data_IF_733475366430
#
_entry.id   IF_733475366430
#
_cell.length_a   1.000
_cell.length_b   1.000
_cell.length_c   1.000
_cell.angle_alpha   90.00
_cell.angle_beta   90.00
_cell.angle_gamma   90.00
#
_symmetry.space_group_name_H-M   'P 1'
#
loop_
_entity.id
_entity.type
_entity.pdbx_description
1 polymer ?
#
# COMPACT_ATOMS: atom_id res chain seq x y z
N UNK A 1 19.17 36.34 3.11
CA UNK A 1 17.46 36.27 3.83
C UNK A 1 16.82 35.28 3.74
N UNK A 2 16.17 34.56 4.97
CA UNK A 2 16.72 32.98 5.16
C UNK A 2 16.46 31.95 4.30
N UNK A 3 16.71 31.93 3.13
CA UNK A 3 16.89 30.71 2.06
C UNK A 3 18.02 31.46 0.73
N UNK A 4 18.22 32.40 0.98
CA UNK A 4 19.51 33.30 0.09
C UNK A 4 20.67 31.90 0.24
N UNK A 5 20.91 31.87 0.95
CA UNK A 5 21.80 31.35 1.66
C UNK A 5 22.54 29.74 0.95
N UNK A 6 20.91 29.15 0.68
CA UNK A 6 21.11 27.67 0.37
C UNK A 6 20.31 27.54 -1.10
N UNK A 7 20.00 29.17 -1.77
CA UNK A 7 19.31 28.78 -2.89
C UNK A 7 19.61 28.17 -4.14
N UNK A 8 21.11 28.18 -4.36
CA UNK A 8 21.31 27.33 -5.31
C UNK A 8 20.77 25.59 -5.16
N UNK A 9 21.06 25.35 -3.93
CA UNK A 9 21.05 23.96 -3.02
C UNK A 9 19.48 23.51 -3.54
N UNK A 10 18.34 24.65 -3.42
CA UNK A 10 17.43 24.56 -3.86
C UNK A 10 16.97 24.50 -5.44
N UNK A 11 17.87 25.19 -5.82
CA UNK A 11 17.68 25.03 -7.32
C UNK A 11 18.45 23.63 -7.87
N UNK A 12 19.44 23.42 -7.37
CA UNK A 12 20.01 21.97 -7.77
C UNK A 12 19.11 20.79 -7.70
N UNK A 13 18.07 20.97 -6.14
CA UNK A 13 17.30 19.98 -6.00
C UNK A 13 16.06 19.52 -6.62
N UNK A 14 16.07 20.56 -7.87
CA UNK A 14 15.31 20.30 -9.00
C UNK A 14 15.94 20.12 -10.80
N UNK A 15 15.35 18.75 -11.12
CA UNK A 15 16.25 17.95 -12.00
C UNK A 15 15.81 18.98 -14.01
N UNK A 16 14.50 19.44 -13.83
CA UNK A 16 14.17 20.37 -14.80
C UNK A 16 13.78 21.52 -14.04
N UNK A 17 14.12 22.42 -13.39
CA UNK A 17 13.41 23.83 -13.44
C UNK A 17 13.47 24.33 -14.29
N UNK A 18 11.97 24.86 -14.17
CA UNK A 18 11.89 26.09 -15.04
C UNK A 18 12.95 27.16 -15.47
N UNK A 19 13.46 27.47 -16.89
CA UNK A 19 14.20 29.07 -17.04
C UNK A 19 13.63 29.96 -16.23
N UNK A 20 12.80 30.24 -15.87
CA UNK A 20 11.78 31.51 -15.26
C UNK A 20 12.76 31.28 -13.61
N UNK A 21 12.46 30.44 -12.97
CA UNK A 21 12.85 30.39 -12.04
C UNK A 21 14.77 30.29 -11.64
N UNK A 22 14.96 30.13 -12.88
CA UNK A 22 16.42 30.11 -12.56
C UNK A 22 16.74 31.41 -12.75
N UNK A 23 16.23 32.77 -13.28
CA UNK A 23 16.65 34.14 -13.67
C UNK A 23 16.05 34.54 -12.52
N UNK A 24 14.74 34.92 -11.81
CA UNK A 24 14.17 35.06 -11.43
C UNK A 24 14.30 34.51 -9.79
N UNK A 25 15.62 34.34 -8.89
CA UNK A 25 15.53 34.00 -7.73
C UNK A 25 14.44 34.62 -6.55
N UNK A 26 14.47 36.07 -6.80
CA UNK A 26 13.48 36.40 -5.64
C UNK A 26 12.10 36.23 -5.82
N UNK A 27 11.73 36.01 -6.90
CA UNK A 27 9.92 35.01 -7.05
C UNK A 27 10.36 33.45 -6.71
N UNK A 28 11.36 33.13 -7.26
CA UNK A 28 12.03 31.55 -6.69
C UNK A 28 11.85 31.36 -5.22
N UNK A 29 12.03 32.48 -4.32
CA UNK A 29 12.39 32.42 -3.24
C UNK A 29 10.91 32.76 -2.37
N UNK A 30 9.89 33.42 -2.65
CA UNK A 30 8.87 33.91 -2.41
C UNK A 30 7.85 32.73 -2.78
N UNK A 31 8.41 32.08 -3.34
CA UNK A 31 7.56 30.58 -3.99
C UNK A 31 7.48 30.07 -2.87
N UNK A 32 8.80 29.19 -2.49
CA UNK A 32 9.49 28.32 -1.45
C UNK A 32 8.94 28.86 -0.16
N UNK A 33 9.05 30.29 0.01
CA UNK A 33 8.73 30.61 0.90
C UNK A 33 7.17 30.63 1.42
N UNK A 34 6.65 31.07 0.78
CA UNK A 34 4.88 30.58 0.72
C UNK A 34 4.75 29.29 0.84
N UNK A 35 5.05 28.53 0.26
CA UNK A 35 4.30 26.81 0.00
C UNK A 35 5.08 26.31 1.18
N UNK A 36 6.13 26.58 1.97
CA UNK A 36 6.84 26.32 2.96
C UNK A 36 6.05 26.63 3.99
N UNK A 37 5.76 27.72 4.45
CA UNK A 37 4.95 28.24 5.39
C UNK A 37 3.39 27.46 5.53
N UNK A 38 3.12 27.06 3.96
CA UNK A 38 1.71 26.82 4.03
C UNK A 38 1.66 25.29 4.46
N UNK A 39 2.59 24.81 3.64
CA UNK A 39 2.85 23.19 4.17
C UNK A 39 3.41 22.85 5.84
N UNK A 40 3.77 23.66 6.60
CA UNK A 40 3.73 24.28 8.00
C UNK A 40 2.90 23.93 8.84
N UNK A 41 2.05 25.00 8.22
CA UNK A 41 0.66 25.29 8.84
C UNK A 41 -0.36 24.45 8.89
N UNK A 42 -0.45 23.31 7.72
CA UNK A 42 -1.01 22.61 7.81
C UNK A 42 -0.81 21.31 8.43
N UNK A 43 0.89 20.87 8.24
CA UNK A 43 0.98 20.00 9.01
C UNK A 43 0.41 19.92 10.65
N UNK A 44 0.94 21.14 11.17
CA UNK A 44 0.31 21.43 12.57
C UNK A 44 -1.14 21.56 12.92
N UNK A 45 -1.68 20.91 12.32
CA UNK A 45 -3.88 21.29 12.28
C UNK A 45 -3.84 20.46 13.15
N UNK A 46 -3.28 18.63 13.04
CA UNK A 46 -3.24 17.45 14.61
C UNK A 46 -3.01 18.74 16.14
N UNK A 47 -2.13 19.60 15.74
CA UNK A 47 -1.61 19.65 17.14
C UNK A 47 -2.43 21.53 17.70
N UNK A 48 -3.08 21.98 16.62
CA UNK A 48 -3.62 23.60 17.09
C UNK A 48 -5.02 23.65 17.06
N UNK A 49 -5.35 24.37 18.06
CA UNK A 49 -6.58 25.24 17.81
C UNK A 49 -6.37 26.33 16.54
N UNK A 50 -8.06 26.15 16.43
CA UNK A 50 -7.97 27.65 14.95
C UNK A 50 -7.79 28.28 15.84
N UNK A 51 -7.32 29.40 16.47
CA UNK A 51 -8.44 30.42 17.29
C UNK A 51 -7.43 31.76 16.42
N UNK A 52 -6.50 31.49 15.37
CA UNK A 52 -6.42 32.57 14.52
C UNK A 52 -6.71 33.00 13.21
N UNK A 53 -7.57 31.60 12.44
CA UNK A 53 -8.48 31.78 11.62
C UNK A 53 -9.88 32.24 11.67
N UNK A 54 -10.40 32.45 10.80
CA UNK A 54 -12.23 32.87 10.88
C UNK A 54 -12.51 30.95 11.01
N UNK A 55 -13.59 31.46 12.00
CA UNK A 55 -14.40 30.21 11.86
C UNK A 55 -15.22 29.49 10.80
N UNK A 56 -15.09 30.24 9.47
CA UNK A 56 -15.77 29.92 8.39
C UNK A 56 -14.72 29.88 7.27
N UNK A 57 -13.44 29.79 7.77
CA UNK A 57 -12.22 29.99 6.77
C UNK A 57 -12.40 28.45 5.92
N UNK A 58 -11.97 28.68 3.98
CA UNK A 58 -12.05 27.66 3.97
C UNK A 58 -11.52 26.08 3.56
N UNK A 59 -10.21 26.78 4.72
CA UNK A 59 -8.66 25.40 5.11
C UNK A 59 -8.82 25.63 6.54
N UNK A 60 -8.67 26.82 6.92
CA UNK A 60 -8.49 26.34 8.24
C UNK A 60 -9.35 26.79 9.35
N UNK A 61 -11.07 25.74 9.23
CA UNK A 61 -11.49 25.12 9.94
C UNK A 61 -11.82 24.39 10.02
N UNK A 62 -12.90 23.95 11.12
CA UNK A 62 -13.62 22.59 10.81
C UNK A 62 -14.27 22.06 10.09
N UNK A 63 -14.40 22.72 8.92
CA UNK A 63 -15.16 22.08 7.71
C UNK A 63 -13.75 22.22 6.63
N UNK A 64 -12.91 22.96 6.90
CA UNK A 64 -11.88 22.56 6.45
C UNK A 64 -10.77 21.32 6.29
N UNK A 65 -10.95 21.29 7.66
CA UNK A 65 -10.10 19.41 7.80
C UNK A 65 -10.94 18.96 7.87
N UNK A 66 -12.75 18.69 7.84
CA UNK A 66 -12.96 17.44 7.12
C UNK A 66 -12.84 17.35 5.97
N UNK A 67 -13.53 18.44 4.79
CA UNK A 67 -13.52 18.46 3.56
C UNK A 67 -12.28 18.69 2.50
N UNK A 68 -11.33 18.91 3.38
CA UNK A 68 -10.25 19.89 2.25
C UNK A 68 -9.04 19.16 2.54
N UNK A 69 -8.62 18.65 3.62
CA UNK A 69 -7.55 18.38 4.04
C UNK A 69 -7.22 16.64 3.49
N UNK A 70 -8.46 15.70 3.53
CA UNK A 70 -7.96 14.69 2.65
C UNK A 70 -7.08 14.87 1.33
N UNK A 71 -7.65 15.79 0.26
CA UNK A 71 -7.10 16.32 -0.60
C UNK A 71 -5.83 17.09 -0.30
N UNK A 72 -5.59 17.79 0.37
CA UNK A 72 -4.11 18.07 0.51
C UNK A 72 -3.28 17.64 0.67
N UNK A 73 -3.73 16.16 1.75
CA UNK A 73 -3.12 14.93 2.31
C UNK A 73 -2.38 14.50 0.77
N UNK A 74 -3.15 14.04 0.03
CA UNK A 74 -3.14 13.23 -1.03
C UNK A 74 -2.32 14.30 -2.06
N UNK A 75 -2.50 15.28 -2.38
CA UNK A 75 -1.50 16.38 -3.35
C UNK A 75 -0.13 16.78 -2.64
N UNK A 76 0.54 16.50 -1.35
CA UNK A 76 1.21 17.13 -1.18
C UNK A 76 2.63 15.19 -1.02
N UNK A 77 1.46 14.65 -1.00
CA UNK A 77 2.51 13.40 -1.42
C UNK A 77 2.90 12.77 -2.83
N UNK A 78 2.22 13.84 -3.68
CA UNK A 78 2.00 14.08 -5.12
C UNK A 78 3.58 14.05 -5.81
N UNK A 79 4.21 13.44 -6.46
CA UNK A 79 6.17 13.48 -6.42
C UNK A 79 6.06 14.84 -7.80
N UNK A 80 4.99 15.25 -8.32
CA UNK A 80 5.40 16.80 -8.71
C UNK A 80 4.70 17.73 -7.88
N UNK A 81 4.52 17.58 -6.56
CA UNK A 81 4.20 18.66 -5.80
C UNK A 81 4.95 18.81 -4.60
N UNK A 82 6.09 18.36 -4.32
CA UNK A 82 7.35 17.63 -3.33
C UNK A 82 8.07 19.37 -3.36
N UNK A 83 8.09 20.11 -1.95
CA UNK A 83 9.31 21.11 -1.73
C UNK A 83 10.16 20.39 -0.68
N UNK A 84 11.38 20.61 -1.40
CA UNK A 84 12.61 20.53 -0.73
C UNK A 84 12.38 20.13 1.16
N UNK A 85 12.19 19.34 1.91
CA UNK A 85 12.71 19.82 3.61
C UNK A 85 13.44 20.86 4.05
N UNK A 86 14.72 21.18 3.49
CA UNK A 86 15.53 22.14 3.58
C UNK A 86 14.78 23.38 3.48
N UNK A 87 13.65 23.65 2.70
CA UNK A 87 12.89 24.90 2.92
C UNK A 87 11.76 25.18 4.35
N UNK A 88 11.45 23.92 5.11
CA UNK A 88 10.96 23.32 6.15
C UNK A 88 11.36 23.51 7.20
N UNK A 89 12.56 23.17 7.30
CA UNK A 89 13.68 22.98 8.27
C UNK A 89 14.25 24.80 8.61
N UNK A 90 14.73 25.59 7.33
CA UNK A 90 15.09 26.84 7.46
C UNK A 90 13.93 27.22 8.06
N UNK A 91 12.27 27.73 8.10
CA UNK A 91 11.34 28.17 8.27
C UNK A 91 11.40 27.90 9.32
N UNK A 92 11.62 26.58 10.16
CA UNK A 92 11.73 26.13 11.73
C UNK A 92 12.48 26.88 12.33
N UNK A 93 13.70 26.86 11.96
CA UNK A 93 14.81 27.69 12.51
C UNK A 93 14.69 28.90 12.30
N UNK A 94 14.23 29.57 11.97
CA UNK A 94 13.74 30.75 12.10
C UNK A 94 12.61 31.53 12.80
N UNK A 95 11.62 30.75 12.43
CA UNK A 95 10.03 30.70 13.74
C UNK A 95 10.76 30.77 15.26
N UNK A 96 11.44 29.62 15.40
CA UNK A 96 11.69 28.97 16.38
C UNK A 96 13.44 29.44 17.02
N UNK A 97 13.63 29.93 18.42
CA UNK A 97 14.64 29.89 19.07
C UNK A 97 15.19 28.88 19.55
N UNK A 98 15.71 27.49 18.51
CA UNK A 98 15.84 26.50 18.68
C UNK A 98 15.28 25.17 19.32
N UNK A 99 14.75 24.41 18.92
CA UNK A 99 14.20 23.35 19.37
C UNK A 99 15.57 22.15 19.70
N UNK A 100 15.92 21.76 20.32
CA UNK A 100 16.92 21.08 20.40
C UNK A 100 17.51 19.86 19.31
N UNK A 101 16.65 19.29 18.32
CA UNK A 101 16.04 18.46 17.26
C UNK A 101 15.31 18.97 16.67
N UNK A 102 15.45 20.03 15.20
CA UNK A 102 14.80 20.66 14.42
C UNK A 102 13.57 19.45 13.42
N UNK A 103 14.77 18.44 13.45
CA UNK A 103 14.86 17.31 12.43
C UNK A 103 13.87 16.31 12.97
N UNK A 104 13.77 15.95 14.15
CA UNK A 104 13.25 15.29 14.83
C UNK A 104 11.54 15.49 15.00
N UNK A 105 11.61 17.09 14.84
CA UNK A 105 9.96 17.88 15.31
C UNK A 105 9.33 17.72 14.13
N UNK A 106 10.15 17.81 12.90
CA UNK A 106 8.94 18.02 11.49
C UNK A 106 8.90 16.68 11.24
N UNK A 107 10.22 15.43 11.76
CA UNK A 107 9.54 14.07 11.60
C UNK A 107 7.77 13.59 12.21
N UNK A 108 8.26 14.37 13.11
CA UNK A 108 7.33 13.97 14.25
C UNK A 108 6.02 14.98 13.29
N UNK A 109 5.94 16.29 13.16
CA UNK A 109 5.01 16.59 12.53
C UNK A 109 4.45 16.05 11.25
N UNK A 110 5.40 15.60 10.33
CA UNK A 110 4.76 15.16 8.98
C UNK A 110 4.00 13.75 9.15
N UNK A 111 4.69 12.49 10.12
CA UNK A 111 4.07 11.42 10.34
C UNK A 111 2.98 11.13 11.42
N UNK A 112 2.92 12.45 11.96
CA UNK A 112 1.49 12.61 13.01
C UNK A 112 0.73 12.98 12.05
N UNK A 113 0.65 13.89 10.70
CA UNK A 113 -0.19 13.84 9.98
C UNK A 113 -0.56 13.04 8.74
N UNK A 114 0.43 12.43 8.46
CA UNK A 114 0.16 10.99 7.01
C UNK A 114 -0.45 9.85 8.11
N UNK A 115 -0.21 9.21 8.85
CA UNK A 115 -0.50 8.62 9.75
C UNK A 115 -1.49 8.63 11.53
N UNK A 116 -2.29 7.34 11.76
CA UNK A 116 -3.28 7.32 12.90
C UNK A 116 -3.08 6.50 14.05
N UNK A 117 -1.14 6.08 13.97
CA UNK A 117 -0.89 5.24 14.73
C UNK A 117 0.92 4.71 15.06
N UNK A 118 1.59 4.48 15.43
CA UNK A 118 3.19 4.37 16.11
C UNK A 118 3.66 4.35 14.67
N UNK A 119 4.87 5.67 14.57
CA UNK A 119 5.44 5.37 13.61
C UNK A 119 6.84 5.51 14.59
N UNK A 120 7.98 5.03 13.78
CA UNK A 120 9.26 4.98 13.94
C UNK A 120 9.91 6.77 14.22
N UNK A 121 10.75 6.40 15.82
CA UNK A 121 11.17 7.58 15.79
C UNK A 121 12.08 8.30 15.05
N UNK A 122 13.13 7.54 14.17
CA UNK A 122 14.42 7.86 13.53
C UNK A 122 14.09 7.62 12.69
N UNK A 123 13.53 8.26 11.13
CA UNK A 123 13.54 8.18 9.88
C UNK A 123 14.75 8.24 9.09
N UNK A 124 16.08 8.98 9.80
CA UNK A 124 17.50 9.16 9.27
C UNK A 124 16.68 10.35 8.03
N UNK A 125 17.61 10.87 7.32
CA UNK A 125 18.00 11.88 6.65
C UNK A 125 16.56 11.61 5.42
N UNK A 126 16.04 12.79 5.61
CA UNK A 126 15.16 12.45 4.13
C UNK A 126 15.06 13.77 3.15
N UNK A 127 14.54 13.96 2.27
CA UNK A 127 14.88 15.18 1.46
C UNK A 127 13.68 16.06 0.79
N UNK A 128 12.34 15.49 1.38
CA UNK A 128 10.98 15.85 0.81
C UNK A 128 10.16 15.38 1.58
N UNK A 129 8.75 15.35 1.92
CA UNK A 129 7.70 15.01 2.72
C UNK A 129 7.11 13.18 2.03
N UNK A 130 7.48 12.97 0.53
CA UNK A 130 7.47 11.35 0.38
C UNK A 130 7.97 10.60 0.68
N UNK A 131 9.47 11.38 0.92
CA UNK A 131 10.73 10.29 1.26
C UNK A 131 10.24 9.60 2.91
N UNK A 132 9.73 10.85 3.86
CA UNK A 132 9.55 10.56 4.98
C UNK A 132 8.47 9.61 5.42
N UNK A 133 7.42 9.60 4.54
CA UNK A 133 6.23 8.80 3.67
C UNK A 133 6.78 7.72 3.48
N UNK A 134 7.73 7.52 2.85
CA UNK A 134 7.99 6.12 2.29
C UNK A 134 8.71 5.37 3.28
N UNK A 135 9.76 6.50 4.57
CA UNK A 135 10.40 5.46 5.09
C UNK A 135 9.83 4.95 6.33
N UNK A 136 8.79 5.59 6.74
CA UNK A 136 7.84 5.24 7.76
C UNK A 136 6.76 4.26 7.34
N UNK A 137 6.38 3.97 5.89
CA UNK A 137 5.76 2.46 5.59
C UNK A 137 6.93 1.28 5.93
N UNK A 138 8.54 1.54 5.82
CA UNK A 138 9.51 1.15 5.51
C UNK A 138 9.99 -0.19 6.90
N UNK A 139 10.40 1.05 7.83
CA UNK A 139 11.20 0.98 8.76
C UNK A 139 10.12 0.38 10.17
N UNK A 140 10.62 -1.11 10.63
CA UNK A 140 9.74 -1.35 11.57
C UNK A 140 9.86 -0.58 12.86
N UNK A 141 8.85 -0.04 13.75
CA UNK A 141 9.08 0.69 14.77
C UNK A 141 10.20 -0.56 15.42
N UNK A 142 11.10 0.45 16.81
CA UNK A 142 11.80 -0.86 17.75
C UNK A 142 11.08 -1.04 18.78
N UNK A 143 10.39 -2.24 18.58
CA UNK A 143 8.93 -2.74 19.46
C UNK A 143 10.03 -3.92 20.30
N UNK A 144 10.35 -3.27 21.93
CA UNK A 144 10.41 -3.96 22.98
C UNK A 144 8.95 -5.46 23.01
N UNK A 145 9.46 -6.85 22.90
CA UNK A 145 8.88 -7.72 22.88
C UNK A 145 7.82 -8.36 21.32
N UNK A 146 8.82 -8.50 20.53
CA UNK A 146 8.08 -9.48 19.29
C UNK A 146 7.55 -10.57 19.63
N UNK A 147 7.42 -11.60 20.84
CA UNK A 147 6.76 -12.39 21.01
C UNK A 147 5.32 -11.95 21.72
N UNK A 148 5.32 -11.42 21.84
CA UNK A 148 3.83 -10.49 22.76
C UNK A 148 3.05 -10.18 21.76
N UNK A 149 3.69 -9.59 20.31
CA UNK A 149 2.96 -8.79 19.17
C UNK A 149 2.66 -9.75 17.69
N UNK A 150 3.77 -11.06 18.18
CA UNK A 150 3.03 -12.30 17.00
C UNK A 150 2.23 -13.07 17.65
N UNK A 151 1.72 -12.74 18.84
CA UNK A 151 0.46 -13.53 19.90
C UNK A 151 -0.36 -12.74 19.31
N UNK A 152 -0.16 -11.49 19.35
CA UNK A 152 -1.68 -10.70 18.30
C UNK A 152 -1.46 -10.36 17.08
N UNK A 153 -0.48 -10.56 16.63
CA UNK A 153 -0.86 -11.08 14.98
C UNK A 153 -1.01 -12.31 14.36
N UNK A 154 -1.65 -13.21 15.27
CA UNK A 154 -2.59 -14.30 14.69
C UNK A 154 -3.79 -13.94 14.89
N UNK A 155 -4.57 -12.79 14.99
CA UNK A 155 -5.73 -12.21 15.42
C UNK A 155 -5.61 -10.90 14.17
N UNK A 156 -4.36 -10.50 14.10
CA UNK A 156 -4.66 -9.26 12.92
C UNK A 156 -3.57 -8.69 12.32
N UNK A 157 -3.13 -9.68 11.56
CA UNK A 157 -2.29 -9.45 10.24
C UNK A 157 -2.07 -7.75 10.08
N UNK A 158 -0.15 -7.62 10.15
CA UNK A 158 -0.24 -6.06 9.24
C UNK A 158 -0.56 -5.97 7.95
N UNK A 159 -1.31 -4.94 7.68
CA UNK A 159 -1.79 -3.78 6.58
C UNK A 159 -1.28 -2.40 6.23
N UNK A 160 -0.11 -2.60 5.54
CA UNK A 160 0.47 -0.95 5.40
C UNK A 160 -1.18 0.02 5.21
N UNK A 161 -1.83 -0.48 4.37
CA UNK A 161 -3.23 0.54 4.50
C UNK A 161 -4.07 0.58 5.27
N UNK A 162 -3.77 0.08 6.11
CA UNK A 162 -4.69 0.36 7.70
C UNK A 162 -3.43 1.40 8.30
N UNK A 163 -1.97 1.43 8.64
CA UNK A 163 -1.07 2.29 8.54
C UNK A 163 -1.66 3.68 8.68
N UNK A 164 -2.07 3.78 7.89
CA UNK A 164 -2.22 5.04 7.21
C UNK A 164 -3.63 5.89 7.47
N UNK A 165 -4.15 5.00 8.14
CA UNK A 165 -5.71 5.65 9.31
C UNK A 165 -6.88 5.82 7.46
N UNK A 166 -6.43 5.56 6.11
CA UNK A 166 -6.84 5.85 5.17
C UNK A 166 -7.53 4.28 4.39
N UNK A 167 -8.71 4.81 3.81
CA UNK A 167 -9.49 3.86 2.94
C UNK A 167 -9.19 3.30 2.08
N UNK A 168 -9.34 1.96 1.26
CA UNK A 168 -9.00 0.92 0.11
C UNK A 168 -9.84 2.02 -0.93
N UNK A 169 -9.65 3.39 -1.33
CA UNK A 169 -9.83 3.69 -2.79
C UNK A 169 -9.65 4.26 -4.17
N UNK A 170 -9.52 4.77 -4.96
CA UNK A 170 -8.71 5.30 -6.03
C UNK A 170 -7.54 6.14 -5.26
N UNK A 171 -7.25 6.89 -4.61
CA UNK A 171 -5.78 7.07 -3.57
C UNK A 171 -5.12 6.05 -3.46
N UNK A 172 -5.81 5.03 -3.04
CA UNK A 172 -4.39 3.96 -2.64
C UNK A 172 -3.56 3.64 -3.99
N UNK A 173 -4.56 3.87 -5.01
CA UNK A 173 -3.37 3.66 -6.60
C UNK A 173 -2.25 4.40 -6.71
N UNK A 174 -2.93 6.02 -7.03
CA UNK A 174 -2.36 7.63 -6.92
C UNK A 174 -0.82 7.25 -6.10
N UNK A 175 -0.98 7.04 -4.47
CA UNK A 175 -0.15 6.98 -3.72
C UNK A 175 0.68 5.85 -4.23
N UNK A 176 0.13 4.54 -4.11
CA UNK A 176 1.85 3.42 -4.47
C UNK A 176 2.66 3.71 -5.88
N UNK A 177 1.81 4.60 -6.96
CA UNK A 177 2.47 4.65 -8.15
C UNK A 177 3.27 6.02 -7.97
N UNK A 178 3.01 7.00 -7.05
CA UNK A 178 3.73 7.74 -6.56
C UNK A 178 5.05 7.85 -5.69
N UNK A 179 4.93 6.28 -4.98
CA UNK A 179 6.03 5.76 -4.40
C UNK A 179 6.60 4.81 -5.13
N UNK A 180 6.28 4.18 -6.30
CA UNK A 180 7.19 3.39 -6.84
C UNK A 180 7.80 4.42 -8.01
N UNK A 181 7.35 5.41 -8.55
CA UNK A 181 7.81 6.87 -9.24
C UNK A 181 8.84 6.94 -8.88
N UNK A 182 9.11 7.58 -7.23
CA UNK A 182 10.02 7.71 -6.58
C UNK A 182 11.11 6.72 -6.43
N UNK A 183 10.61 5.56 -5.89
CA UNK A 183 12.07 4.40 -5.97
C UNK A 183 12.28 4.03 -7.36
N UNK A 184 11.99 4.91 -8.50
CA UNK A 184 12.58 4.40 -9.80
C UNK A 184 13.40 5.81 -10.35
N UNK A 185 13.39 6.75 -9.25
CA UNK A 185 14.01 8.16 -10.11
C UNK A 185 15.37 8.24 -8.80
N UNK A 186 15.05 8.01 -7.44
CA UNK A 186 15.72 7.84 -6.61
C UNK A 186 16.87 6.48 -6.54
N UNK A 187 17.99 6.70 -7.49
CA UNK A 187 18.54 5.34 -7.66
C UNK A 187 19.58 4.57 -6.65
N UNK A 188 19.41 5.01 -5.54
CA UNK A 188 19.92 4.49 -3.89
C UNK A 188 18.97 3.96 -2.86
N UNK A 189 17.69 4.61 -3.09
CA UNK A 189 16.74 4.05 -1.78
C UNK A 189 16.09 2.91 -1.93
N UNK A 190 16.28 1.89 -2.84
CA UNK A 190 15.64 0.45 -3.10
C UNK A 190 14.32 0.42 -4.15
N UNK A 191 13.80 -0.81 -3.86
CA UNK A 191 12.83 -1.04 -4.71
C UNK A 191 11.92 -2.01 -3.16
N UNK A 192 11.78 -1.50 -2.41
CA UNK A 192 10.98 -2.02 -1.64
C UNK A 192 9.45 -2.08 -1.55
N UNK A 193 8.77 -0.74 -2.20
CA UNK A 193 7.46 -0.60 -2.22
C UNK A 193 7.40 -1.29 -3.33
N UNK A 194 7.62 -1.19 -4.78
CA UNK A 194 7.73 -1.41 -5.77
C UNK A 194 7.32 -3.09 -5.98
N UNK A 195 8.36 -3.86 -4.94
CA UNK A 195 8.55 -5.22 -5.04
C UNK A 195 7.31 -6.01 -3.91
N UNK A 196 6.83 -5.27 -3.04
CA UNK A 196 5.95 -5.63 -2.26
C UNK A 196 4.63 -5.06 -3.22
N UNK A 197 4.58 -3.99 -3.96
CA UNK A 197 3.33 -4.31 -5.21
C UNK A 197 3.36 -4.84 -5.85
N UNK A 198 4.21 -5.27 -6.61
CA UNK A 198 4.27 -6.44 -7.50
C UNK A 198 3.90 -7.81 -6.65
N UNK A 199 3.93 -8.00 -5.69
CA UNK A 199 3.80 -9.32 -4.63
C UNK A 199 2.46 -9.87 -4.35
N UNK A 200 1.94 -8.53 -4.54
CA UNK A 200 0.25 -8.33 -3.64
C UNK A 200 -0.53 -8.10 -5.08
N UNK A 201 0.02 -7.92 -6.08
CA UNK A 201 -0.58 -8.21 -7.30
C UNK A 201 -0.56 -8.90 -8.61
N UNK A 202 0.27 -10.09 -7.40
CA UNK A 202 0.52 -11.31 -8.23
C UNK A 202 -0.43 -12.11 -7.05
N UNK A 203 -0.68 -11.82 -5.92
CA UNK A 203 -1.58 -12.60 -5.03
C UNK A 203 -2.88 -12.67 -5.41
N UNK A 204 -3.38 -10.87 -5.90
CA UNK A 204 -5.04 -10.52 -6.23
C UNK A 204 -4.85 -10.72 -7.77
N UNK A 205 -5.93 -11.57 -7.99
CA UNK A 205 -6.31 -11.92 -9.31
C UNK A 205 -7.74 -11.66 -9.86
N UNK A 206 -8.63 -11.99 -8.76
CA UNK A 206 -10.00 -11.49 -8.58
C UNK A 206 -10.72 -10.89 -7.56
N UNK A 207 -11.59 -10.79 -7.42
CA UNK A 207 -12.67 -10.32 -6.23
C UNK A 207 -12.31 -11.40 -5.28
N UNK A 208 -12.24 -12.93 -5.81
CA UNK A 208 -12.32 -14.43 -5.00
C UNK A 208 -11.16 -14.17 -3.91
N UNK A 209 -9.86 -13.61 -4.50
CA UNK A 209 -8.59 -13.37 -3.79
C UNK A 209 -8.74 -12.44 -2.82
N UNK A 210 -9.32 -11.39 -3.00
CA UNK A 210 -9.29 -10.56 -2.52
C UNK A 210 -10.49 -10.64 -1.06
N UNK A 211 -11.49 -11.48 -1.13
CA UNK A 211 -12.50 -11.77 -0.04
C UNK A 211 -11.39 -12.94 0.59
N UNK A 212 -10.33 -13.64 -0.09
CA UNK A 212 -10.39 -14.61 0.77
C UNK A 212 -9.06 -14.17 1.70
N UNK A 213 -8.24 -12.70 1.00
CA UNK A 213 -7.34 -12.22 1.92
C UNK A 213 -8.23 -11.13 3.10
N UNK A 214 -9.48 -10.82 2.66
CA UNK A 214 -10.31 -10.27 3.61
C UNK A 214 -10.19 -11.31 4.63
N UNK A 215 -11.19 -12.08 4.53
CA UNK A 215 -11.36 -13.55 5.44
C UNK A 215 -10.00 -13.74 6.47
N UNK A 216 -9.10 -13.64 5.74
CA UNK A 216 -7.63 -13.93 6.46
C UNK A 216 -7.35 -12.54 7.43
N UNK A 217 -8.24 -11.21 7.76
CA UNK A 217 -7.72 -10.28 7.69
C UNK A 217 -5.92 -9.25 7.64
N UNK A 218 -6.05 -10.11 6.13
CA UNK A 218 -4.60 -9.46 5.42
C UNK A 218 -4.75 -7.87 4.57
N UNK A 219 -5.89 -7.72 4.08
CA UNK A 219 -6.58 -6.86 3.65
C UNK A 219 -7.96 -6.53 3.93
N UNK A 220 -8.02 -5.04 4.52
CA UNK A 220 -9.25 -4.64 5.18
C UNK A 220 -9.75 -3.71 4.12
N UNK A 221 -11.20 -3.84 3.95
CA UNK A 221 -12.04 -3.45 2.74
C UNK A 221 -12.96 -2.49 3.35
N UNK A 222 -12.70 -1.15 3.47
CA UNK A 222 -13.49 -0.27 3.66
C UNK A 222 -14.32 0.74 3.17
N UNK A 223 -14.27 0.38 1.56
CA UNK A 223 -14.92 1.64 0.90
C UNK A 223 -15.82 0.89 -0.50
N UNK A 224 -15.29 -0.48 -0.62
CA UNK A 224 -15.81 -0.63 -1.92
C UNK A 224 -16.18 -2.03 -2.10
N UNK A 225 -16.23 -2.98 -3.23
CA UNK A 225 -16.34 -3.97 -3.38
C UNK A 225 -15.45 -4.72 -3.74
N UNK A 226 -15.30 -6.11 -3.30
CA UNK A 226 -14.12 -7.18 -3.52
C UNK A 226 -13.55 -7.10 -4.85
N UNK A 227 -14.61 -6.76 -5.84
CA UNK A 227 -14.34 -6.39 -6.93
C UNK A 227 -13.05 -5.36 -7.60
N UNK A 228 -13.69 -3.82 -6.77
CA UNK A 228 -13.17 -2.39 -7.10
C UNK A 228 -11.55 -3.04 -6.02
N UNK A 229 -11.15 -3.26 -5.65
CA UNK A 229 -10.06 -3.58 -5.04
C UNK A 229 -9.14 -4.67 -6.18
N UNK A 230 -9.67 -5.21 -6.32
CA UNK A 230 -9.05 -6.29 -7.49
C UNK A 230 -8.56 -5.30 -8.63
N UNK A 231 -9.60 -4.53 -8.93
CA UNK A 231 -9.49 -3.60 -10.48
C UNK A 231 -8.33 -2.84 -10.31
N UNK A 232 -8.11 -1.96 -8.72
CA UNK A 232 -7.13 -1.62 -8.12
C UNK A 232 -5.89 -2.02 -8.43
N UNK A 233 -5.82 -3.18 -8.50
CA UNK A 233 -4.22 -3.86 -8.37
C UNK A 233 -4.33 -4.51 -10.11
N UNK A 234 -4.95 -4.60 -10.50
CA UNK A 234 -5.41 -5.10 -11.82
C UNK A 234 -4.73 -3.74 -12.56
N UNK A 235 -4.78 -2.92 -12.58
CA UNK A 235 -4.57 -1.77 -12.86
C UNK A 235 -2.75 -1.18 -12.68
N UNK A 236 -2.49 -1.35 -11.37
CA UNK A 236 -1.47 -1.03 -11.14
C UNK A 236 -0.58 -2.28 -11.74
N UNK A 237 -0.80 -3.64 -11.58
CA UNK A 237 0.09 -4.55 -12.28
C UNK A 237 0.15 -3.93 -14.11
N UNK A 238 -0.34 -2.88 -14.54
CA UNK A 238 -0.11 -2.90 -15.70
C UNK A 238 1.34 -1.84 -15.77
N UNK A 239 1.50 -1.10 -14.81
CA UNK A 239 2.16 0.33 -14.65
C UNK A 239 3.21 -0.39 -14.15
N UNK A 240 4.02 -1.54 -13.09
CA UNK A 240 4.65 -2.25 -12.64
C UNK A 240 5.81 -2.81 -13.16
N UNK A 241 6.96 -2.76 -13.72
CA UNK A 241 8.24 -3.38 -14.52
C UNK A 241 8.94 -3.63 -13.05
N UNK A 242 9.29 -5.01 -12.86
CA UNK A 242 10.31 -5.50 -12.35
C UNK A 242 11.83 -6.04 -12.32
N UNK A 243 12.31 -5.72 -11.46
CA UNK A 243 14.08 -5.24 -11.86
C UNK A 243 13.86 -7.04 -11.07
N UNK A 244 14.43 -8.12 -12.39
CA UNK A 244 14.51 -9.19 -11.60
C UNK A 244 15.45 -9.33 -10.71
N UNK A 245 16.17 -8.95 -10.22
CA UNK A 245 17.02 -8.99 -9.04
C UNK A 245 16.66 -8.34 -7.42
N UNK A 246 15.27 -7.84 -7.68
CA UNK A 246 14.95 -7.61 -6.17
C UNK A 246 14.73 -8.29 -5.16
N UNK A 247 15.43 -8.13 -3.85
CA UNK A 247 15.17 -9.17 -2.86
C UNK A 247 13.53 -9.63 -2.41
N UNK A 248 12.45 -8.93 -2.96
CA UNK A 248 11.14 -9.63 -2.77
C UNK A 248 10.89 -10.76 -3.73
N UNK A 249 11.64 -10.22 -5.04
CA UNK A 249 11.14 -11.37 -5.86
C UNK A 249 12.17 -12.77 -5.68
N UNK A 250 12.91 -12.33 -4.72
CA UNK A 250 13.51 -14.07 -4.50
C UNK A 250 12.62 -14.38 -3.49
N UNK A 251 11.57 -13.37 -2.27
CA UNK A 251 10.38 -14.21 -1.32
C UNK A 251 9.73 -14.47 -2.20
N UNK A 252 9.27 -13.89 -3.35
CA UNK A 252 8.09 -14.29 -4.15
C UNK A 252 8.06 -15.86 -4.42
N UNK A 253 9.61 -16.09 -4.73
CA UNK A 253 9.82 -16.91 -5.97
C UNK A 253 9.58 -17.80 -4.92
N UNK A 254 10.31 -17.90 -3.59
CA UNK A 254 10.54 -18.82 -2.34
C UNK A 254 9.00 -19.55 -1.64
N UNK A 255 8.22 -18.38 -1.48
CA UNK A 255 6.83 -18.50 -1.17
C UNK A 255 5.96 -19.38 -2.00
N UNK A 256 6.09 -18.93 -3.60
CA UNK A 256 5.24 -19.62 -4.39
C UNK A 256 5.62 -21.10 -4.73
N UNK A 257 7.13 -21.06 -4.56
CA UNK A 257 7.66 -22.46 -4.63
C UNK A 257 7.07 -23.41 -3.56
N UNK A 258 7.55 -22.73 -1.96
CA UNK A 258 6.81 -23.63 -0.91
C UNK A 258 5.07 -24.30 -1.22
N UNK A 259 4.56 -23.12 -1.27
CA UNK A 259 3.38 -23.32 -2.16
C UNK A 259 2.50 -24.56 -3.17
N UNK A 260 3.60 -24.50 -4.05
CA UNK A 260 3.48 -25.10 -4.96
C UNK A 260 3.78 -26.60 -5.02
N UNK A 261 4.69 -26.73 -4.08
CA UNK A 261 5.50 -27.99 -3.32
C UNK A 261 4.38 -28.32 -2.06
N UNK A 262 3.65 -28.00 -1.62
CA UNK A 262 2.56 -28.23 -0.58
C UNK A 262 1.09 -28.45 -1.23
N UNK A 263 0.97 -28.01 -2.10
CA UNK A 263 -0.20 -28.48 -3.35
C UNK A 263 0.05 -29.52 -3.96
N UNK A 264 1.55 -29.92 -4.63
CA UNK A 264 1.84 -31.14 -5.41
C UNK A 264 1.97 -32.40 -4.29
N UNK A 265 2.74 -32.22 -2.91
CA UNK A 265 2.62 -33.20 -1.42
C UNK A 265 1.28 -33.47 -1.84
N UNK A 266 0.11 -32.73 -1.39
CA UNK A 266 -1.10 -33.20 -1.14
C UNK A 266 -2.00 -33.68 -1.97
N UNK A 267 -1.13 -33.34 -3.91
CA UNK A 267 -1.83 -34.23 -4.69
C UNK A 267 -1.20 -35.98 -4.76
N UNK A 268 -0.02 -36.26 -4.50
CA UNK A 268 0.92 -37.12 -5.02
C UNK A 268 0.12 -37.71 -3.59
N UNK A 269 0.22 -37.66 -2.46
CA UNK A 269 -0.64 -38.18 -1.28
C UNK A 269 -2.34 -38.94 -1.55
N UNK A 270 -2.83 -38.06 -2.29
CA UNK A 270 -4.31 -38.43 -2.58
C UNK A 270 -4.13 -39.34 -3.73
N UNK A 271 -3.10 -39.02 -4.61
CA UNK A 271 -3.23 -40.22 -5.42
C UNK A 271 -2.45 -41.31 -5.43
N UNK A 272 -1.83 -41.16 -3.99
CA UNK A 272 -0.73 -42.38 -3.74
C UNK A 272 -2.34 -43.16 -2.97
N UNK A 273 -3.00 -42.46 -2.34
CA UNK A 273 -4.43 -42.96 -1.50
C UNK A 273 -5.21 -43.81 -2.00
N UNK A 274 -5.91 -42.92 -3.68
CA UNK A 274 -6.22 -43.27 -4.65
C UNK A 274 -5.91 -44.77 -5.12
N UNK A 275 -4.71 -44.45 -5.34
CA UNK A 275 -3.95 -46.02 -6.35
C UNK A 275 -3.95 -47.08 -4.92
N UNK A 276 -3.66 -46.75 -4.02
CA UNK A 276 -3.82 -48.15 -2.95
C UNK A 276 -5.28 -48.67 -3.05
N UNK A 277 -6.25 -47.60 -2.51
CA UNK A 277 -7.15 -48.17 -2.06
C UNK A 277 -8.07 -48.82 -3.21
N UNK A 278 -7.91 -48.04 -4.22
CA UNK A 278 -9.22 -48.45 -5.32
C UNK A 278 -8.23 -49.28 -6.59
N UNK A 279 -6.51 -48.89 -6.97
CA UNK A 279 -6.01 -50.24 -8.62
C UNK A 279 -4.95 -50.76 -7.57
N UNK A 280 -4.72 -51.40 -6.40
CA UNK A 280 -4.00 -52.18 -5.79
C UNK A 280 -4.79 -53.57 -5.93
N UNK A 281 -6.17 -53.89 -6.43
CA UNK A 281 -6.44 -55.15 -6.20
C UNK A 281 -7.42 -54.93 -7.87
N UNK A 282 -7.59 -56.11 -8.68
CA UNK A 282 -8.02 -55.63 -10.10
C UNK A 282 -9.59 -55.68 -9.98
N UNK A 283 -10.35 -56.41 -8.79
CA UNK A 283 -11.53 -56.69 -8.69
C UNK A 283 -12.36 -55.17 -7.90
N UNK A 284 -11.35 -54.37 -7.04
CA UNK A 284 -11.57 -53.45 -6.36
C UNK A 284 -11.56 -52.18 -7.95
N UNK A 285 -11.32 -52.44 -8.66
CA UNK A 285 -11.10 -51.26 -10.65
C UNK A 285 -12.47 -51.28 -10.90
N UNK A 286 -12.60 -53.16 -11.27
CA UNK A 286 -13.59 -53.90 -11.70
C UNK A 286 -15.51 -53.22 -11.18
N UNK A 287 -14.93 -53.01 -10.05
CA UNK A 287 -15.87 -52.81 -9.11
C UNK A 287 -16.43 -51.21 -8.67
N UNK A 288 -15.61 -50.45 -8.76
CA UNK A 288 -15.59 -49.30 -8.96
C UNK A 288 -16.46 -49.03 -10.58
N UNK A 289 -15.76 -48.97 -11.40
CA UNK A 289 -16.10 -49.44 -13.06
C UNK A 289 -17.63 -49.51 -13.08
N UNK A 290 -18.18 -50.77 -12.44
CA UNK A 290 -19.75 -51.38 -12.54
C UNK A 290 -20.46 -50.77 -11.65
N UNK A 291 -20.20 -49.82 -10.71
CA UNK A 291 -20.60 -48.88 -9.72
C UNK A 291 -21.11 -47.95 -10.77
N UNK A 292 -19.87 -47.05 -11.64
CA UNK A 292 -20.32 -45.87 -12.47
C UNK A 292 -21.33 -46.53 -13.58
N UNK A 293 -21.12 -47.57 -13.98
CA UNK A 293 -22.14 -48.36 -15.20
C UNK A 293 -23.16 -48.27 -14.60
N UNK A 294 -23.73 -48.65 -13.37
CA UNK A 294 -25.00 -48.69 -12.94
C UNK A 294 -25.62 -47.57 -12.56
N UNK A 295 -24.94 -46.54 -11.65
CA UNK A 295 -25.41 -45.35 -12.01
C UNK A 295 -25.82 -44.58 -13.07
N UNK A 296 -25.06 -44.86 -14.29
CA UNK A 296 -25.08 -43.98 -15.01
C UNK A 296 -26.77 -44.74 -15.43
N UNK A 297 -26.62 -45.90 -15.61
CA UNK A 297 -27.90 -46.33 -15.91
C UNK A 297 -29.13 -46.29 -15.23
N UNK A 298 -29.15 -45.84 -14.15
CA UNK A 298 -30.30 -45.46 -13.27
C UNK A 298 -30.77 -43.81 -13.51
N UNK A 299 -29.71 -43.15 -13.66
CA UNK A 299 -30.11 -41.62 -14.35
C UNK A 299 -30.42 -41.93 -15.50
N UNK A 300 -30.26 -42.52 -16.76
CA UNK A 300 -30.93 -42.47 -18.15
C UNK A 300 -32.18 -43.07 -17.61
N UNK A 301 -31.97 -44.05 -16.88
CA UNK A 301 -33.74 -44.79 -16.68
C UNK A 301 -34.74 -44.09 -16.20
N UNK A 302 -33.91 -43.09 -14.97
CA UNK A 302 -35.32 -42.10 -14.30
C UNK A 302 -35.70 -40.85 -15.30
N UNK A 303 -34.62 -40.43 -16.28
CA UNK A 303 -34.84 -39.72 -17.46
C UNK A 303 -36.28 -40.06 -18.67
N UNK A 304 -35.57 -41.39 -18.34
CA UNK A 304 -36.88 -41.77 -19.61
C UNK A 304 -38.01 -42.33 -18.77
N UNK A 305 -38.12 -42.43 -17.50
CA UNK A 305 -39.79 -42.72 -16.70
C UNK A 305 -39.78 -41.52 -16.29
N UNK A 306 -39.35 -40.12 -16.32
CA UNK A 306 -39.86 -38.79 -16.13
C UNK A 306 -40.42 -38.63 -17.90
N UNK A 307 -40.16 -38.56 -18.20
CA UNK A 307 -40.31 -38.29 -19.68
C UNK A 307 -41.48 -39.01 -20.39
N UNK A 308 -41.80 -40.62 -20.07
CA UNK A 308 -42.61 -41.50 -20.17
C UNK A 308 -43.67 -41.04 -19.72
N UNK A 309 -43.85 -40.57 -18.49
CA UNK A 309 -44.51 -40.16 -17.12
C UNK A 309 -44.86 -38.60 -17.69
N UNK A 310 -44.62 -37.74 -18.60
CA UNK A 310 -45.03 -36.73 -19.28
C UNK A 310 -45.99 -36.88 -20.49
N UNK A 311 -45.44 -37.75 -20.92
CA UNK A 311 -46.04 -38.23 -22.55
C UNK A 311 -47.54 -38.83 -22.43
N UNK A 312 -47.63 -39.36 -21.24
CA UNK A 312 -48.89 -39.88 -20.86
C UNK A 312 -50.23 -39.39 -20.18
N UNK A 313 -49.51 -37.61 -20.46
CA UNK A 313 -50.48 -36.61 -19.68
C UNK A 313 -50.75 -35.76 -21.01
#
# INVERSE_FOLDING_TARGET
MLLEDVVQTLKDAYDKLDPVWLEDTSSFLALMIVDGCFILEILRMNHHIFDDYAPNDPIFSNDGMLYILPFLRRDMLLLENQVPLLVLFRLIEVEKRTPDQPDEYLNKLVLGFFHSGPYPRNVGRCLHLLDIYRKSLLQESPMRNTARFLRRRRRHPFNPIEASGDYCGNETKSRLLNLIAFERFDIGDGNEVTSYVFFLTSLIKGSQDVSLLRSCGIISNALGTDEDVAEIFNLLRRDVVVDPESRLDMVYRVVSRKLRNRFRKRLYEWRADLVRTYFRSPWAAISVFAAILLFTLTIIQTVYSVLSYNYQK
#
